data_IF_014987060454
#
_entry.id   IF_014987060454
#
_cell.length_a   1.000
_cell.length_b   1.000
_cell.length_c   1.000
_cell.angle_alpha   90.00
_cell.angle_beta   90.00
_cell.angle_gamma   90.00
#
_symmetry.space_group_name_H-M   'P 1'
#
loop_
_entity.id
_entity.type
_entity.pdbx_description
1 polymer ?
#
# COMPACT_ATOMS: atom_id res chain seq x y z
N UNK A 1 8.71 18.99 -2.59
CA UNK A 1 9.05 20.55 -3.20
C UNK A 1 8.21 20.59 -4.13
N UNK A 2 8.48 19.90 -5.07
CA UNK A 2 7.28 19.68 -6.59
C UNK A 2 5.90 19.72 -6.15
N UNK A 3 5.36 18.74 -4.92
CA UNK A 3 3.73 18.62 -4.54
C UNK A 3 2.93 19.94 -4.42
N UNK A 4 3.71 20.74 -3.72
CA UNK A 4 3.44 22.23 -3.07
C UNK A 4 3.43 22.83 -4.35
N UNK A 5 4.04 23.34 -5.85
CA UNK A 5 3.65 23.60 -6.87
C UNK A 5 2.40 23.18 -7.47
N UNK A 6 2.16 21.75 -7.30
CA UNK A 6 1.27 21.33 -7.99
C UNK A 6 0.36 21.70 -7.67
N UNK A 7 -0.01 21.97 -5.92
CA UNK A 7 -1.37 22.62 -5.44
C UNK A 7 -1.63 24.18 -5.83
N UNK A 8 -0.10 24.65 -5.87
CA UNK A 8 -0.25 25.69 -6.42
C UNK A 8 -0.99 26.31 -7.13
N UNK A 9 -0.33 25.54 -8.64
CA UNK A 9 -1.12 25.74 -9.91
C UNK A 9 -2.18 25.28 -10.27
N UNK A 10 -2.56 24.17 -9.27
CA UNK A 10 -4.37 23.71 -9.06
C UNK A 10 -5.14 24.53 -8.54
N UNK A 11 -4.62 25.46 -7.40
CA UNK A 11 -5.34 26.39 -6.73
C UNK A 11 -5.48 27.94 -7.62
N UNK A 12 -4.57 28.14 -8.73
CA UNK A 12 -4.02 28.97 -9.26
C UNK A 12 -5.04 28.77 -10.78
N UNK A 13 -5.13 27.88 -11.01
CA UNK A 13 -5.41 27.70 -12.72
C UNK A 13 -6.78 27.37 -12.37
N UNK A 14 -7.03 26.19 -11.44
CA UNK A 14 -8.48 25.26 -11.24
C UNK A 14 -9.47 26.43 -10.66
N UNK A 15 -9.40 27.31 -9.89
CA UNK A 15 -10.47 28.21 -9.59
C UNK A 15 -10.46 29.59 -10.25
N UNK A 16 -9.75 30.49 -11.51
CA UNK A 16 -10.00 31.01 -12.38
C UNK A 16 -11.24 29.86 -13.51
N UNK A 17 -10.17 28.80 -13.57
CA UNK A 17 -10.91 28.02 -14.87
C UNK A 17 -12.30 27.90 -14.13
N UNK A 18 -12.50 27.37 -13.29
CA UNK A 18 -14.52 27.36 -12.63
C UNK A 18 -14.80 28.74 -12.99
N UNK A 19 -14.47 29.71 -13.18
CA UNK A 19 -15.14 30.81 -13.24
C UNK A 19 -15.19 30.95 -14.54
N UNK A 20 -14.31 30.88 -15.36
CA UNK A 20 -14.36 31.30 -16.58
C UNK A 20 -15.43 30.50 -17.29
N UNK A 21 -15.45 28.99 -16.93
CA UNK A 21 -16.24 27.52 -17.39
C UNK A 21 -18.29 28.75 -17.03
N UNK A 22 -17.82 28.67 -16.15
CA UNK A 22 -19.27 29.52 -15.33
C UNK A 22 -19.76 30.92 -16.44
N UNK A 23 -18.69 31.47 -16.63
CA UNK A 23 -18.79 32.73 -17.77
C UNK A 23 -19.40 32.04 -19.08
N UNK A 24 -18.97 31.39 -19.74
CA UNK A 24 -18.86 30.50 -21.24
C UNK A 24 -20.03 29.57 -21.05
N UNK A 25 -20.83 29.47 -20.20
CA UNK A 25 -22.08 28.85 -20.03
C UNK A 25 -22.37 27.46 -19.94
N UNK A 26 -20.89 26.74 -20.19
CA UNK A 26 -20.74 25.18 -19.98
C UNK A 26 -21.44 24.32 -18.65
N UNK A 27 -21.10 25.35 -17.94
CA UNK A 27 -21.71 24.73 -16.25
C UNK A 27 -22.66 25.76 -15.79
N UNK A 28 -23.42 25.19 -15.03
CA UNK A 28 -24.45 26.02 -14.02
C UNK A 28 -23.65 25.60 -13.14
N UNK A 29 -23.02 26.50 -11.89
CA UNK A 29 -22.63 26.86 -11.54
C UNK A 29 -23.69 27.21 -10.34
N UNK A 30 -23.94 25.94 -9.00
CA UNK A 30 -24.94 26.04 -7.72
C UNK A 30 -23.70 26.45 -6.87
N UNK A 31 -23.48 27.33 -5.94
CA UNK A 31 -22.62 27.54 -4.96
C UNK A 31 -23.27 26.27 -3.93
N UNK A 32 -22.45 25.28 -3.29
CA UNK A 32 -22.65 24.45 -2.56
C UNK A 32 -23.17 25.25 -0.92
N UNK A 33 -23.71 24.23 -0.20
CA UNK A 33 -24.38 24.68 1.24
C UNK A 33 -23.46 24.88 1.64
N UNK A 34 -23.30 26.11 2.55
CA UNK A 34 -22.26 25.95 3.77
C UNK A 34 -21.64 25.18 4.22
N UNK A 35 -22.95 24.18 4.89
CA UNK A 35 -22.36 22.86 5.47
C UNK A 35 -21.56 22.19 4.75
N UNK A 36 -22.00 21.87 3.38
CA UNK A 36 -21.05 20.96 2.40
C UNK A 36 -19.57 21.49 2.16
N UNK A 37 -19.16 22.60 2.22
CA UNK A 37 -18.22 23.49 1.97
C UNK A 37 -17.55 23.19 3.36
N UNK A 38 -18.09 23.32 4.86
CA UNK A 38 -17.46 23.26 5.86
C UNK A 38 -16.80 21.55 5.78
N UNK A 39 -17.78 20.67 5.50
CA UNK A 39 -17.12 19.04 5.60
C UNK A 39 -16.13 19.15 4.48
N UNK A 40 -16.40 19.60 3.59
CA UNK A 40 -14.60 19.20 2.28
C UNK A 40 -13.91 19.95 2.79
N UNK A 41 -13.72 21.54 3.48
CA UNK A 41 -13.02 21.84 3.92
C UNK A 41 -12.29 21.28 5.31
N UNK A 42 -13.12 20.46 6.06
CA UNK A 42 -12.47 19.91 7.22
C UNK A 42 -12.32 18.47 7.09
N UNK A 43 -12.80 17.59 5.48
CA UNK A 43 -11.67 16.78 4.76
C UNK A 43 -10.66 16.61 4.67
N UNK A 44 -10.57 17.96 4.07
CA UNK A 44 -9.16 18.11 2.90
C UNK A 44 -8.67 18.50 4.03
N UNK A 45 -8.84 19.52 5.20
CA UNK A 45 -8.05 19.31 6.01
C UNK A 45 -7.31 18.71 7.02
N UNK A 46 -7.88 17.87 7.34
CA UNK A 46 -8.07 16.82 8.48
C UNK A 46 -7.50 15.18 7.52
N UNK A 47 -8.26 15.03 6.99
CA UNK A 47 -8.12 13.64 5.89
C UNK A 47 -6.93 13.67 5.05
N UNK A 48 -6.70 14.68 4.45
CA UNK A 48 -5.48 15.08 3.52
C UNK A 48 -4.55 15.42 3.92
N UNK A 49 -4.13 16.68 4.68
CA UNK A 49 -3.45 17.49 4.45
C UNK A 49 -2.53 16.99 5.87
N UNK A 50 -3.30 16.95 6.78
CA UNK A 50 -2.29 16.04 8.23
C UNK A 50 -2.36 14.66 7.58
N UNK A 51 -2.92 14.13 7.04
CA UNK A 51 -3.00 12.37 7.29
C UNK A 51 -1.23 12.57 6.05
N UNK A 52 -1.26 13.13 5.37
CA UNK A 52 -0.18 13.19 4.44
C UNK A 52 1.63 13.77 5.60
N UNK A 53 1.12 15.11 5.79
CA UNK A 53 2.27 15.31 6.82
C UNK A 53 2.30 13.97 8.03
N UNK A 54 1.43 13.67 8.61
CA UNK A 54 1.77 12.43 10.06
C UNK A 54 2.25 11.41 8.92
N UNK A 55 2.08 11.15 7.94
CA UNK A 55 2.82 9.97 6.92
C UNK A 55 4.21 10.57 6.57
N UNK A 56 4.48 10.94 6.11
CA UNK A 56 5.76 11.87 5.88
C UNK A 56 6.61 11.81 7.37
N UNK A 57 6.13 12.53 7.72
CA UNK A 57 6.42 12.27 9.72
C UNK A 57 6.94 11.36 10.04
N UNK A 58 5.89 9.69 9.76
CA UNK A 58 6.20 8.44 10.36
C UNK A 58 7.51 7.68 8.85
N UNK A 59 7.76 8.54 7.70
CA UNK A 59 8.39 8.02 6.49
C UNK A 59 9.56 8.26 7.21
N UNK A 60 10.22 10.18 7.58
CA UNK A 60 11.31 10.81 8.23
C UNK A 60 11.56 9.65 9.85
N UNK A 61 10.64 9.26 10.29
CA UNK A 61 11.14 8.44 11.67
C UNK A 61 11.73 7.13 11.46
N UNK A 62 11.23 6.69 10.47
CA UNK A 62 11.69 4.49 10.31
C UNK A 62 12.37 4.92 9.03
N UNK A 63 11.59 4.62 8.09
CA UNK A 63 12.31 4.63 6.62
C UNK A 63 10.95 4.38 5.72
N UNK A 64 11.63 4.87 4.13
CA UNK A 64 10.28 5.26 3.24
C UNK A 64 9.89 3.54 2.85
N UNK A 65 10.35 2.67 3.12
CA UNK A 65 9.67 1.41 2.96
C UNK A 65 9.24 1.02 4.25
N UNK A 66 9.14 1.23 5.01
CA UNK A 66 7.79 1.03 6.03
C UNK A 66 6.99 1.75 5.95
N UNK A 67 7.08 3.09 5.62
CA UNK A 67 5.65 4.09 4.73
C UNK A 67 5.29 3.13 4.02
N UNK A 68 5.53 2.80 2.77
CA UNK A 68 5.13 2.06 1.58
C UNK A 68 3.91 1.05 1.91
N UNK A 69 4.61 -0.08 3.23
CA UNK A 69 3.91 -0.77 3.68
C UNK A 69 2.43 -0.42 4.44
N UNK A 70 2.56 0.52 5.50
CA UNK A 70 1.84 0.85 5.92
C UNK A 70 0.54 1.64 4.98
N UNK A 71 0.90 2.01 4.20
CA UNK A 71 -0.66 2.29 2.88
C UNK A 71 -0.83 1.19 2.20
N UNK A 72 -0.16 0.20 2.22
CA UNK A 72 -0.76 -1.27 1.56
C UNK A 72 -1.75 -1.99 2.91
N UNK A 73 -1.29 -1.59 4.08
CA UNK A 73 -1.79 -2.30 5.22
C UNK A 73 -3.25 -1.12 5.34
N UNK A 74 -3.59 -0.21 4.64
CA UNK A 74 -4.69 0.84 5.09
C UNK A 74 -5.96 0.01 4.00
N UNK A 75 -5.41 -0.98 3.15
CA UNK A 75 -6.53 -1.66 2.41
C UNK A 75 -7.32 -2.53 2.98
N UNK A 76 -6.57 -3.63 3.85
CA UNK A 76 -6.85 -4.63 4.54
C UNK A 76 -7.51 -4.03 5.97
N UNK A 77 -7.12 -2.91 6.66
CA UNK A 77 -7.72 -2.50 7.96
C UNK A 77 -9.08 -1.30 7.32
N UNK A 78 -8.82 -1.29 5.68
CA UNK A 78 -10.79 -0.57 5.50
C UNK A 78 -11.56 -1.74 5.58
N UNK A 79 -11.00 -2.77 4.44
CA UNK A 79 -11.96 -3.71 4.68
C UNK A 79 -12.59 -4.31 5.85
N UNK A 80 -11.47 -4.71 6.94
CA UNK A 80 -12.17 -4.91 8.44
C UNK A 80 -12.83 -4.00 9.16
N UNK A 81 -12.60 -2.69 8.79
CA UNK A 81 -13.43 -1.50 9.10
C UNK A 81 -14.95 -1.91 8.65
N UNK A 82 -15.20 -2.22 7.42
CA UNK A 82 -16.46 -2.15 6.62
C UNK A 82 -16.74 -3.31 7.26
N UNK A 83 -16.75 -4.70 7.43
CA UNK A 83 -17.17 -5.86 8.19
C UNK A 83 -17.52 -5.21 9.63
N UNK A 84 -16.70 -4.70 10.44
CA UNK A 84 -17.25 -4.35 11.54
C UNK A 84 -18.56 -3.54 11.92
N UNK A 85 -18.01 -2.40 11.05
CA UNK A 85 -19.51 -1.79 10.83
C UNK A 85 -20.61 -2.69 9.85
N UNK A 86 -20.69 -3.42 9.44
CA UNK A 86 -22.13 -4.67 9.63
C UNK A 86 -22.51 -3.90 7.82
N UNK A 87 -21.83 -3.38 6.74
CA UNK A 87 -21.85 -2.98 5.88
C UNK A 87 -21.67 -3.89 4.54
N UNK A 88 -21.14 -5.33 4.49
CA UNK A 88 -20.95 -5.93 3.81
C UNK A 88 -20.60 -7.56 4.01
N UNK A 89 -21.40 -8.60 2.77
CA UNK A 89 -20.47 -9.84 3.53
C UNK A 89 -19.74 -9.90 1.82
N UNK A 90 -18.37 -10.34 2.55
CA UNK A 90 -16.91 -10.34 1.88
C UNK A 90 -16.72 -11.68 1.14
N UNK A 91 -16.33 -12.18 0.26
CA UNK A 91 -16.25 -13.07 -0.55
C UNK A 91 -14.36 -13.65 -0.43
N UNK A 92 -14.29 -14.81 0.35
CA UNK A 92 -13.30 -15.29 0.68
C UNK A 92 -12.31 -15.12 0.07
N UNK A 93 -12.17 -14.59 -1.14
CA UNK A 93 -10.88 -14.30 -2.14
C UNK A 93 -10.38 -12.98 -1.63
N UNK A 94 -11.06 -11.95 -0.58
CA UNK A 94 -10.47 -10.90 -0.07
C UNK A 94 -9.53 -11.01 0.85
N UNK A 95 -10.58 -11.87 1.99
CA UNK A 95 -9.26 -12.88 2.71
C UNK A 95 -7.93 -13.53 2.57
N UNK A 96 -8.01 -13.67 1.44
CA UNK A 96 -6.45 -14.40 0.69
C UNK A 96 -5.98 -13.46 1.00
N UNK A 97 -6.04 -12.27 0.01
CA UNK A 97 -5.07 -11.03 -0.27
C UNK A 97 -4.59 -10.64 0.85
N UNK A 98 -5.49 -10.48 1.92
CA UNK A 98 -5.55 -9.44 3.09
C UNK A 98 -4.16 -9.82 4.14
N UNK A 99 -4.60 -11.07 4.88
CA UNK A 99 -3.72 -12.28 5.22
C UNK A 99 -1.74 -11.89 5.08
N UNK A 100 -1.94 -12.67 3.52
CA UNK A 100 -0.39 -12.40 3.26
C UNK A 100 -0.12 -10.69 3.58
N UNK A 101 -0.73 -9.65 3.11
CA UNK A 101 -0.17 -8.36 3.30
C UNK A 101 0.21 -7.62 4.60
N UNK A 102 -1.02 -8.25 5.81
CA UNK A 102 -0.69 -8.32 7.26
C UNK A 102 0.26 -8.77 8.16
N UNK A 103 0.94 -10.19 7.30
CA UNK A 103 1.49 -10.59 7.69
C UNK A 103 2.69 -10.29 7.27
N UNK A 104 3.04 -9.98 5.95
CA UNK A 104 4.37 -9.20 5.10
C UNK A 104 4.85 -7.75 6.15
N UNK A 105 3.80 -6.98 6.47
CA UNK A 105 3.94 -5.67 7.28
C UNK A 105 4.67 -6.09 8.70
N UNK A 106 3.57 -7.15 9.26
CA UNK A 106 4.41 -7.12 10.69
C UNK A 106 5.65 -8.08 10.93
N UNK A 107 5.79 -8.78 9.79
CA UNK A 107 7.09 -9.14 9.76
C UNK A 107 8.86 -8.38 9.29
N UNK A 108 8.21 -7.57 8.54
CA UNK A 108 8.80 -6.28 8.16
C UNK A 108 9.36 -5.52 9.44
N UNK A 109 7.95 -5.14 10.53
CA UNK A 109 8.78 -4.32 11.58
C UNK A 109 9.36 -4.76 12.44
N UNK A 110 8.84 -6.31 12.89
CA UNK A 110 9.64 -6.73 13.82
C UNK A 110 11.48 -7.10 13.00
N UNK A 111 11.22 -7.14 11.75
CA UNK A 111 12.59 -7.20 11.12
C UNK A 111 13.51 -6.23 10.85
N UNK A 112 13.15 -4.87 11.49
CA UNK A 112 13.38 -3.89 11.44
C UNK A 112 13.87 -3.23 12.57
N UNK A 113 12.71 -3.84 13.81
CA UNK A 113 13.31 -3.87 15.29
C UNK A 113 14.66 -4.85 15.93
N UNK A 114 14.97 -6.27 15.09
CA UNK A 114 15.81 -7.34 15.03
C UNK A 114 17.26 -6.86 14.67
N UNK A 115 17.16 -5.87 14.07
CA UNK A 115 18.59 -5.56 13.35
C UNK A 115 19.99 -6.16 13.66
N UNK A 116 20.16 -6.93 14.82
CA UNK A 116 21.40 -7.58 15.14
C UNK A 116 21.37 -8.69 14.82
N UNK A 117 20.22 -9.22 14.68
CA UNK A 117 20.35 -10.69 14.25
C UNK A 117 19.89 -10.78 12.65
N UNK A 118 20.45 -11.51 11.87
CA UNK A 118 20.47 -11.08 10.33
C UNK A 118 19.82 -12.76 9.89
N UNK A 119 18.26 -12.84 10.69
CA UNK A 119 17.19 -14.41 9.96
C UNK A 119 16.74 -14.25 8.55
N UNK A 120 17.07 -12.98 7.80
CA UNK A 120 16.78 -13.06 6.53
C UNK A 120 17.88 -13.54 5.79
N UNK A 121 19.28 -13.31 5.85
CA UNK A 121 20.45 -14.84 5.13
C UNK A 121 20.31 -16.23 5.90
N UNK A 122 19.48 -15.90 7.63
CA UNK A 122 19.45 -17.51 7.74
C UNK A 122 18.31 -18.07 6.92
N UNK A 123 17.10 -17.44 6.80
CA UNK A 123 16.04 -18.31 5.57
C UNK A 123 16.30 -18.26 4.68
N UNK A 124 17.04 -17.88 4.15
CA UNK A 124 17.62 -17.54 2.45
C UNK A 124 18.44 -18.49 2.28
N UNK A 125 19.62 -18.90 3.31
CA UNK A 125 20.19 -19.75 3.18
C UNK A 125 19.46 -21.40 3.49
N UNK A 126 18.62 -21.31 4.25
CA UNK A 126 17.65 -22.34 4.74
C UNK A 126 17.14 -22.41 3.18
N UNK A 127 16.36 -21.93 2.56
CA UNK A 127 15.39 -22.14 1.04
C UNK A 127 16.93 -22.57 0.46
N UNK A 128 17.93 -21.35 -0.18
CA UNK A 128 18.66 -22.19 -0.91
C UNK A 128 19.43 -23.92 -0.50
N UNK A 129 19.63 -23.90 0.67
CA UNK A 129 20.18 -25.48 0.96
C UNK A 129 19.04 -26.64 0.70
N UNK A 130 18.01 -25.97 0.44
CA UNK A 130 16.49 -26.79 0.39
C UNK A 130 16.74 -26.72 -1.31
N UNK A 131 16.41 -26.01 -1.87
CA UNK A 131 16.69 -26.07 -3.53
C UNK A 131 17.76 -26.80 -3.79
N UNK A 132 19.09 -26.24 -3.64
CA UNK A 132 19.98 -27.00 -4.07
C UNK A 132 20.23 -28.74 -3.43
N UNK A 133 19.71 -28.69 -2.55
CA UNK A 133 19.18 -30.30 -2.05
C UNK A 133 18.60 -31.23 -2.91
N UNK A 134 17.25 -30.19 -3.91
CA UNK A 134 16.55 -30.97 -4.61
C UNK A 134 16.58 -30.89 -5.67
N UNK A 135 17.54 -29.62 -6.55
CA UNK A 135 18.47 -30.04 -7.45
C UNK A 135 19.32 -31.42 -7.52
N UNK A 136 19.69 -31.43 -6.42
CA UNK A 136 20.88 -32.56 -6.24
C UNK A 136 20.25 -34.44 -6.18
N UNK A 137 19.04 -34.29 -6.02
CA UNK A 137 17.85 -35.48 -6.40
C UNK A 137 17.50 -35.57 -7.43
N UNK A 138 17.25 -34.51 -8.11
CA UNK A 138 16.70 -34.71 -9.29
C UNK A 138 18.15 -35.14 -10.52
N UNK A 139 19.00 -34.99 -10.75
CA UNK A 139 20.26 -35.37 -11.24
C UNK A 139 20.70 -36.73 -10.97
N UNK A 140 20.35 -37.40 -9.59
CA UNK A 140 20.74 -39.06 -9.26
C UNK A 140 19.08 -40.06 -10.03
N UNK A 141 18.31 -39.35 -9.83
CA UNK A 141 16.69 -40.26 -10.70
C UNK A 141 17.27 -40.41 -12.20
N UNK A 142 17.86 -39.81 -12.84
CA UNK A 142 18.16 -39.66 -14.13
C UNK A 142 19.41 -40.47 -14.35
N UNK A 143 20.30 -41.10 -13.56
CA UNK A 143 21.64 -41.34 -13.29
C UNK A 143 20.86 -43.41 -13.20
N UNK A 144 20.01 -43.35 -12.50
CA UNK A 144 19.10 -44.51 -12.29
C UNK A 144 18.82 -45.30 -13.21
N UNK A 145 17.81 -44.34 -13.87
CA UNK A 145 16.66 -44.61 -15.32
C UNK A 145 17.25 -44.36 -16.49
N UNK A 146 18.62 -44.66 -16.89
CA UNK A 146 19.59 -44.93 -18.22
C UNK A 146 19.35 -46.28 -18.77
N UNK A 147 18.88 -46.08 -20.06
CA UNK A 147 18.68 -47.22 -20.53
C UNK A 147 19.68 -48.48 -20.67
N UNK A 148 19.31 -49.70 -20.06
CA UNK A 148 19.84 -50.61 -20.86
C UNK A 148 19.45 -51.38 -21.94
N UNK A 149 20.45 -50.43 -22.85
CA UNK A 149 20.59 -51.09 -24.31
C UNK A 149 21.66 -51.45 -24.43
N UNK A 150 21.98 -52.52 -24.50
CA UNK A 150 23.09 -53.29 -25.11
C UNK A 150 23.62 -54.68 -23.84
#
# INVERSE_FOLDING_TARGET
MFFGFVGLFSLLLLWPGFVLLHYSGLELFEMPNRMVISYILINGLIGTVLSEFLWLWGCFLTSSLIGTLALSLTIPLSILTDICLQKASFSWLFFAGAVPVFLSFFLTALLSQYNNWDPAMVALRRVFSFFCRKHRIHRQFESVVGPSII
#
